data_IF_766893540576
#
_entry.id   IF_766893540576
#
_cell.length_a   1.000
_cell.length_b   1.000
_cell.length_c   1.000
_cell.angle_alpha   90.00
_cell.angle_beta   90.00
_cell.angle_gamma   90.00
#
_symmetry.space_group_name_H-M   'P 1'
#
loop_
_entity.id
_entity.type
_entity.pdbx_description
1 polymer ?
#
# COMPACT_ATOMS: atom_id res chain seq x y z
N UNK A 1 3.70 10.47 -62.35
CA UNK A 1 4.47 10.20 -60.79
C UNK A 1 3.93 11.06 -60.01
N UNK A 2 2.70 11.14 -59.29
CA UNK A 2 2.00 11.38 -58.30
C UNK A 2 1.31 10.99 -57.63
N UNK A 3 1.28 10.13 -56.55
CA UNK A 3 1.03 9.09 -55.86
C UNK A 3 1.85 8.11 -54.31
N UNK A 4 2.92 9.18 -54.27
CA UNK A 4 3.71 8.28 -52.55
C UNK A 4 3.96 9.31 -51.52
N UNK A 5 3.07 10.37 -51.68
CA UNK A 5 3.61 11.46 -50.40
C UNK A 5 2.27 11.76 -49.31
N UNK A 6 1.14 10.95 -49.57
CA UNK A 6 -0.07 10.75 -48.78
C UNK A 6 -0.45 9.91 -47.45
N UNK A 7 0.67 8.90 -47.93
CA UNK A 7 0.77 7.24 -47.14
C UNK A 7 1.60 7.40 -45.69
N UNK A 8 2.47 8.40 -45.62
CA UNK A 8 2.78 8.46 -44.15
C UNK A 8 2.07 9.26 -42.39
N UNK A 9 1.02 9.41 -42.70
CA UNK A 9 0.44 9.91 -41.79
C UNK A 9 -1.20 8.73 -40.92
N UNK A 10 -0.29 7.74 -40.96
CA UNK A 10 -1.34 6.70 -40.27
C UNK A 10 -0.37 5.31 -39.96
N UNK A 11 0.81 5.56 -38.50
CA UNK A 11 1.33 4.18 -38.17
C UNK A 11 2.32 4.44 -37.55
N UNK A 12 3.16 5.90 -37.25
CA UNK A 12 3.77 6.36 -36.41
C UNK A 12 4.25 6.59 -35.17
N UNK A 13 4.25 5.54 -34.42
CA UNK A 13 4.30 5.45 -33.12
C UNK A 13 5.37 6.21 -32.53
N UNK A 14 5.94 7.66 -32.74
CA UNK A 14 6.79 8.18 -31.90
C UNK A 14 7.73 8.06 -30.75
N UNK A 15 8.70 7.66 -30.79
CA UNK A 15 9.47 7.32 -29.51
C UNK A 15 9.93 8.64 -29.18
N UNK A 16 10.47 8.61 -27.64
CA UNK A 16 10.95 9.53 -26.67
C UNK A 16 11.74 9.07 -25.71
N UNK A 17 12.76 9.53 -25.50
CA UNK A 17 13.16 9.74 -24.20
C UNK A 17 12.91 9.34 -23.06
N UNK A 18 13.07 8.77 -22.38
CA UNK A 18 12.92 8.24 -20.85
C UNK A 18 12.18 9.52 -19.71
N UNK A 19 13.80 10.62 -20.13
CA UNK A 19 13.19 11.88 -19.02
C UNK A 19 12.79 12.62 -19.75
N UNK A 20 12.12 12.73 -20.84
CA UNK A 20 11.35 13.90 -21.40
C UNK A 20 9.84 13.16 -21.51
N UNK A 21 9.58 12.18 -21.71
CA UNK A 21 8.35 11.46 -21.27
C UNK A 21 8.30 11.72 -20.08
N UNK A 22 9.18 11.92 -18.80
CA UNK A 22 8.95 11.73 -17.70
C UNK A 22 8.48 13.37 -16.86
N UNK A 23 9.29 14.08 -17.90
CA UNK A 23 8.81 15.73 -17.66
C UNK A 23 8.01 16.52 -18.24
N UNK A 24 7.36 15.38 -19.53
CA UNK A 24 5.91 15.49 -19.81
C UNK A 24 5.10 15.17 -19.23
N UNK A 25 4.83 13.72 -18.32
CA UNK A 25 3.99 13.36 -17.72
C UNK A 25 4.19 14.20 -16.07
N UNK A 26 4.95 14.90 -15.72
CA UNK A 26 5.13 15.48 -14.27
C UNK A 26 4.58 17.06 -14.78
N UNK A 27 4.98 17.57 -15.98
CA UNK A 27 4.00 18.93 -16.43
C UNK A 27 2.65 18.39 -16.77
N UNK A 28 2.11 17.68 -17.41
CA UNK A 28 0.63 17.31 -17.80
C UNK A 28 0.11 17.00 -16.14
N UNK A 29 1.14 16.50 -15.51
CA UNK A 29 0.24 15.67 -14.23
C UNK A 29 0.49 16.53 -12.63
N UNK A 30 0.47 18.02 -13.07
CA UNK A 30 1.09 18.67 -11.99
C UNK A 30 0.18 18.93 -11.31
N UNK A 31 -1.43 19.30 -11.24
CA UNK A 31 -2.27 19.07 -10.69
C UNK A 31 -2.22 17.94 -9.15
N UNK A 32 -2.34 16.69 -9.90
CA UNK A 32 -1.81 15.61 -9.12
C UNK A 32 -0.54 15.49 -8.08
N UNK A 33 0.47 16.07 -8.86
CA UNK A 33 1.79 16.16 -8.23
C UNK A 33 1.28 17.42 -6.99
N UNK A 34 0.41 18.65 -7.09
CA UNK A 34 0.37 19.49 -6.04
C UNK A 34 -0.58 19.04 -5.47
N UNK A 35 -1.50 18.33 -5.48
CA UNK A 35 -2.40 17.45 -4.61
C UNK A 35 -1.62 16.18 -3.88
N UNK A 36 -0.50 15.34 -4.35
CA UNK A 36 0.47 14.63 -3.80
C UNK A 36 1.56 15.55 -2.46
N UNK A 37 1.73 16.91 -3.09
CA UNK A 37 2.75 17.59 -1.87
C UNK A 37 1.53 17.91 -0.90
N UNK A 38 0.12 18.59 -1.11
CA UNK A 38 -0.69 19.14 0.00
C UNK A 38 -1.00 17.77 0.59
N UNK A 39 -0.61 16.59 0.51
CA UNK A 39 -0.70 15.46 1.51
C UNK A 39 0.51 15.11 2.19
N UNK A 40 1.81 15.34 2.29
CA UNK A 40 3.07 14.63 2.74
C UNK A 40 3.12 15.44 4.09
N UNK A 41 2.68 14.77 5.34
CA UNK A 41 2.68 15.46 6.71
C UNK A 41 3.60 14.24 7.22
N UNK A 42 4.47 14.60 7.97
CA UNK A 42 5.29 13.86 9.09
C UNK A 42 6.19 12.73 8.38
N UNK A 43 5.61 11.45 8.21
CA UNK A 43 6.10 10.17 7.52
C UNK A 43 5.55 10.22 6.13
N UNK A 44 4.77 10.74 5.76
CA UNK A 44 4.28 11.06 4.61
C UNK A 44 4.65 11.25 3.84
N UNK A 45 5.50 13.01 4.44
CA UNK A 45 6.75 13.55 3.60
C UNK A 45 8.26 12.68 3.60
N UNK A 46 8.60 12.00 4.34
CA UNK A 46 9.61 11.44 4.21
C UNK A 46 9.53 10.19 3.16
N UNK A 47 8.43 9.37 3.06
CA UNK A 47 7.87 8.26 1.66
C UNK A 47 8.00 8.82 0.33
N UNK A 48 7.32 10.45 0.10
CA UNK A 48 7.48 11.02 -0.83
C UNK A 48 8.62 11.63 -1.19
N UNK A 49 9.35 11.97 -0.22
CA UNK A 49 10.58 12.45 -0.80
C UNK A 49 11.20 11.21 -0.91
N UNK A 50 11.45 9.75 -0.53
CA UNK A 50 12.33 9.10 -1.05
C UNK A 50 11.69 8.38 -2.16
N UNK A 51 10.15 8.53 -2.57
CA UNK A 51 9.90 7.99 -4.15
C UNK A 51 10.31 8.99 -4.92
N UNK A 52 10.55 10.52 -4.95
CA UNK A 52 10.59 11.09 -5.59
C UNK A 52 12.76 10.92 -5.90
N UNK A 53 13.14 11.13 -4.77
CA UNK A 53 14.82 10.50 -5.16
C UNK A 53 15.10 8.90 -5.86
N UNK A 54 14.26 8.01 -5.49
CA UNK A 54 14.23 6.63 -6.31
C UNK A 54 14.25 7.48 -7.63
N UNK A 55 12.86 8.13 -8.02
CA UNK A 55 12.45 8.05 -9.39
C UNK A 55 13.15 8.84 -10.58
N UNK A 56 13.50 10.38 -9.29
CA UNK A 56 14.40 10.87 -10.11
C UNK A 56 16.67 10.83 -10.19
N UNK A 57 16.56 9.38 -9.20
CA UNK A 57 18.05 8.30 -10.05
C UNK A 57 17.50 7.52 -11.21
N UNK A 58 16.62 7.06 -11.00
CA UNK A 58 16.16 6.09 -12.37
C UNK A 58 16.00 6.56 -12.91
N UNK A 59 15.50 7.67 -13.62
CA UNK A 59 15.43 8.91 -14.87
C UNK A 59 16.78 9.21 -15.18
N UNK A 60 17.51 9.58 -14.37
CA UNK A 60 18.95 10.46 -14.36
C UNK A 60 19.78 9.04 -15.40
N UNK A 61 19.53 8.03 -14.86
CA UNK A 61 20.25 6.45 -15.72
C UNK A 61 19.42 5.92 -16.78
N UNK A 62 18.13 6.68 -17.02
CA UNK A 62 17.49 6.13 -17.83
C UNK A 62 18.29 6.54 -19.32
N UNK A 63 18.24 5.08 -19.86
CA UNK A 63 18.51 5.81 -21.24
C UNK A 63 18.14 4.61 -22.61
N UNK A 64 17.00 4.46 -21.74
CA UNK A 64 15.89 3.75 -22.68
C UNK A 64 14.97 5.12 -22.97
N UNK A 65 13.38 4.23 -24.38
CA UNK A 65 13.03 5.25 -24.75
C UNK A 65 11.71 4.27 -24.28
N UNK A 66 10.49 5.70 -24.54
CA UNK A 66 8.98 5.11 -24.03
C UNK A 66 8.27 5.58 -25.27
N UNK A 67 7.56 5.02 -25.34
CA UNK A 67 6.53 4.97 -27.05
C UNK A 67 5.58 6.26 -26.55
N UNK A 68 5.66 7.01 -27.15
CA UNK A 68 4.74 8.33 -27.03
C UNK A 68 3.10 8.62 -27.07
N UNK A 69 2.57 7.23 -27.92
CA UNK A 69 1.49 6.84 -27.59
C UNK A 69 1.09 6.68 -26.27
N UNK A 70 1.85 5.59 -25.52
CA UNK A 70 1.48 6.05 -24.24
C UNK A 70 1.88 6.66 -23.16
N UNK A 71 2.70 7.92 -23.28
CA UNK A 71 2.59 9.30 -22.84
C UNK A 71 1.54 10.35 -23.00
N UNK A 72 0.58 9.97 -23.95
CA UNK A 72 -0.75 10.41 -24.27
C UNK A 72 -1.96 9.82 -23.58
N UNK A 73 -1.58 8.24 -23.65
CA UNK A 73 -2.89 7.42 -22.84
C UNK A 73 -2.64 8.03 -21.38
N UNK A 74 -1.24 8.24 -20.85
CA UNK A 74 -1.11 8.84 -19.52
C UNK A 74 -1.54 10.17 -18.98
N UNK A 75 -1.71 11.17 -19.97
CA UNK A 75 -2.10 12.41 -19.51
C UNK A 75 -3.41 12.30 -19.80
N UNK A 76 -4.17 11.87 -20.92
CA UNK A 76 -5.46 11.54 -21.27
C UNK A 76 -6.28 10.93 -20.16
N UNK A 77 -5.40 9.34 -19.14
CA UNK A 77 -6.08 9.28 -17.85
C UNK A 77 -5.74 10.14 -16.71
N UNK A 78 -4.61 11.31 -16.93
CA UNK A 78 -4.44 11.81 -15.68
C UNK A 78 -5.56 12.99 -15.49
N UNK A 79 -6.07 13.43 -16.80
CA UNK A 79 -6.90 14.03 -17.28
C UNK A 79 -8.44 13.93 -16.64
N UNK A 80 -8.68 12.58 -17.41
CA UNK A 80 -9.73 11.74 -16.76
C UNK A 80 -9.78 11.92 -15.10
N UNK A 81 -8.78 11.70 -14.62
CA UNK A 81 -8.78 11.03 -12.77
C UNK A 81 -8.77 12.51 -12.21
N UNK A 82 -8.22 13.56 -12.87
CA UNK A 82 -8.76 15.27 -12.58
C UNK A 82 -10.43 15.88 -12.30
N UNK A 83 -10.46 14.77 -13.16
CA UNK A 83 -12.90 15.20 -13.68
C UNK A 83 -13.63 14.24 -12.43
N UNK A 84 -12.80 13.20 -11.81
CA UNK A 84 -13.10 12.47 -11.00
C UNK A 84 -13.60 13.26 -9.43
N UNK A 85 -12.71 14.39 -9.02
CA UNK A 85 -12.26 14.61 -7.91
C UNK A 85 -11.79 14.32 -6.89
N UNK A 86 -11.15 12.97 -7.20
CA UNK A 86 -11.22 11.82 -6.20
C UNK A 86 -9.26 11.86 -6.18
N UNK A 87 -8.72 12.82 -5.78
CA UNK A 87 -7.28 13.09 -5.35
C UNK A 87 -6.43 11.98 -5.70
N UNK A 88 -7.17 11.08 -5.17
CA UNK A 88 -5.87 9.72 -4.90
C UNK A 88 -5.80 9.15 -6.68
N UNK A 89 -6.81 9.10 -7.09
CA UNK A 89 -6.52 8.23 -8.54
C UNK A 89 -6.22 9.55 -9.50
N UNK A 90 -6.17 10.83 -9.24
CA UNK A 90 -5.10 11.58 -9.96
C UNK A 90 -3.62 11.13 -9.85
N UNK A 91 -3.18 11.46 -8.34
CA UNK A 91 -2.10 10.62 -7.72
C UNK A 91 -1.63 9.41 -7.86
N UNK A 92 -2.44 8.61 -8.06
CA UNK A 92 -2.02 7.29 -8.29
C UNK A 92 -1.49 7.18 -10.32
N UNK A 93 -2.62 7.83 -10.73
CA UNK A 93 -2.36 8.10 -12.07
C UNK A 93 -0.84 8.50 -13.05
N UNK A 94 -0.47 9.65 -11.88
CA UNK A 94 0.68 10.56 -11.96
C UNK A 94 2.05 9.20 -11.66
N UNK A 95 2.13 9.06 -10.32
CA UNK A 95 2.93 8.20 -9.45
C UNK A 95 3.20 6.86 -10.85
N UNK A 96 2.34 5.88 -10.99
CA UNK A 96 1.96 5.06 -12.05
C UNK A 96 3.23 5.42 -13.45
N UNK A 97 2.69 6.97 -13.79
CA UNK A 97 3.11 6.95 -15.11
C UNK A 97 4.26 7.82 -14.78
N UNK A 98 5.09 8.34 -13.85
CA UNK A 98 6.14 8.54 -13.86
C UNK A 98 7.42 7.19 -13.91
N UNK A 99 6.31 6.38 -12.88
CA UNK A 99 7.39 5.01 -12.51
C UNK A 99 7.45 4.20 -14.03
N UNK A 100 6.60 4.27 -14.62
CA UNK A 100 6.33 3.70 -16.09
C UNK A 100 7.18 4.53 -17.05
N UNK A 101 8.39 5.64 -17.34
CA UNK A 101 8.46 6.40 -17.40
C UNK A 101 10.13 6.08 -16.95
N UNK A 102 10.33 6.16 -15.73
CA UNK A 102 11.57 5.42 -15.37
C UNK A 102 12.19 4.50 -15.25
N UNK A 103 11.13 3.51 -16.08
CA UNK A 103 11.48 1.89 -15.95
C UNK A 103 11.38 0.97 -17.26
N UNK A 104 12.33 0.73 -17.87
CA UNK A 104 12.71 0.17 -19.35
C UNK A 104 11.26 -1.22 -19.10
N UNK A 105 11.11 -1.61 -18.46
CA UNK A 105 10.13 -2.87 -18.33
C UNK A 105 9.26 -2.40 -17.02
N UNK A 106 7.86 -2.55 -16.82
CA UNK A 106 7.03 -2.00 -16.06
C UNK A 106 6.95 -3.21 -14.85
N UNK A 107 7.42 -3.05 -13.59
CA UNK A 107 7.28 -3.96 -12.72
C UNK A 107 6.38 -3.65 -11.71
N UNK A 108 5.44 -4.92 -10.98
CA UNK A 108 4.22 -4.73 -10.62
C UNK A 108 4.60 -4.15 -8.98
N UNK A 109 6.05 -4.97 -8.79
CA UNK A 109 6.16 -5.27 -6.93
C UNK A 109 6.65 -3.46 -6.59
N UNK A 110 7.35 -2.88 -8.09
CA UNK A 110 8.14 -1.79 -7.44
C UNK A 110 6.79 -0.27 -7.93
N UNK A 111 6.22 -0.86 -8.74
CA UNK A 111 4.59 0.06 -9.05
C UNK A 111 4.26 0.02 -7.34
N UNK A 112 3.69 -0.84 -7.01
CA UNK A 112 3.12 -0.80 -5.61
C UNK A 112 3.86 -0.23 -4.74
N UNK A 113 5.29 -0.32 -4.69
CA UNK A 113 6.39 0.25 -3.68
C UNK A 113 5.92 2.17 -4.00
N UNK A 114 5.82 2.38 -5.09
CA UNK A 114 5.38 3.36 -5.79
C UNK A 114 4.29 4.24 -5.24
N UNK A 115 3.27 3.75 -5.82
CA UNK A 115 2.09 3.61 -4.93
C UNK A 115 1.96 4.13 -3.01
N UNK A 116 2.42 3.07 -3.01
CA UNK A 116 2.08 2.63 -1.37
C UNK A 116 2.98 3.77 -0.44
N UNK A 117 4.46 4.34 -1.55
CA UNK A 117 5.34 5.74 -0.39
C UNK A 117 4.57 7.11 -0.95
N UNK A 118 3.33 6.68 -1.51
CA UNK A 118 2.23 7.81 -1.66
C UNK A 118 1.71 7.91 0.05
N UNK A 119 1.93 9.26 0.36
CA UNK A 119 0.95 9.62 1.76
C UNK A 119 -0.97 8.75 1.45
N UNK A 120 -0.98 7.57 1.52
CA UNK A 120 -1.97 6.91 1.51
C UNK A 120 -2.80 6.29 3.28
N UNK A 121 -1.74 6.41 4.30
CA UNK A 121 -2.27 6.52 5.40
C UNK A 121 -3.80 7.18 5.70
N UNK A 122 -3.87 8.40 5.18
CA UNK A 122 -4.10 9.18 5.69
C UNK A 122 -6.28 8.63 5.03
N UNK A 123 -5.93 8.19 4.04
CA UNK A 123 -7.04 7.85 3.16
C UNK A 123 -7.13 5.99 3.45
N UNK A 124 -6.70 5.22 3.94
CA UNK A 124 -6.54 3.73 4.22
C UNK A 124 -7.00 4.39 5.92
N UNK A 125 -6.99 5.39 6.59
CA UNK A 125 -7.83 5.38 7.74
C UNK A 125 -9.25 5.68 7.31
N UNK A 126 -9.71 6.69 6.72
CA UNK A 126 -11.10 6.77 5.89
C UNK A 126 -11.43 5.76 5.29
N UNK A 127 -10.87 5.17 4.44
CA UNK A 127 -11.56 3.76 3.39
C UNK A 127 -11.71 2.27 4.19
N UNK A 128 -10.56 2.08 4.53
CA UNK A 128 -10.57 0.90 5.03
C UNK A 128 -10.37 0.44 6.62
N UNK A 129 -10.15 1.15 7.33
CA UNK A 129 -10.21 1.34 9.06
C UNK A 129 -11.59 0.39 9.15
N UNK A 130 -12.62 1.47 8.39
CA UNK A 130 -13.94 1.25 9.28
C UNK A 130 -14.39 -0.48 8.72
N UNK A 131 -14.36 -1.29 7.84
CA UNK A 131 -14.36 -2.23 7.26
C UNK A 131 -13.03 -3.04 8.53
N UNK A 132 -12.28 -2.92 8.68
CA UNK A 132 -11.12 -3.65 9.12
C UNK A 132 -11.19 -3.32 10.91
N UNK A 133 -12.21 -2.80 11.55
CA UNK A 133 -12.06 -3.00 12.60
C UNK A 133 -13.45 -3.86 12.80
N UNK A 134 -14.71 -3.87 12.19
CA UNK A 134 -15.47 -4.54 11.93
C UNK A 134 -14.49 -6.39 12.10
N UNK A 135 -13.68 -6.57 11.20
CA UNK A 135 -13.20 -7.67 10.70
C UNK A 135 -12.82 -8.22 12.01
N UNK A 136 -12.04 -6.99 12.61
CA UNK A 136 -11.47 -7.68 13.82
C UNK A 136 -11.83 -7.80 14.89
N UNK A 137 -12.85 -7.33 15.11
CA UNK A 137 -13.48 -7.37 16.45
C UNK A 137 -14.08 -8.54 16.25
N UNK A 138 -14.53 -9.02 14.95
CA UNK A 138 -15.73 -10.57 14.86
C UNK A 138 -14.56 -11.40 14.85
N UNK A 139 -13.42 -11.41 14.45
CA UNK A 139 -12.30 -12.34 14.39
C UNK A 139 -11.92 -12.75 16.23
N UNK A 140 -11.93 -11.17 16.98
CA UNK A 140 -11.98 -11.21 18.30
C UNK A 140 -12.34 -11.68 18.83
N UNK A 141 -13.90 -11.50 18.53
CA UNK A 141 -14.51 -12.07 19.80
C UNK A 141 -14.79 -13.24 19.58
N UNK A 142 -14.73 -14.32 18.28
CA UNK A 142 -14.65 -15.10 17.76
C UNK A 142 -13.67 -16.30 18.68
N UNK A 143 -12.39 -15.79 18.74
CA UNK A 143 -10.89 -16.48 19.33
C UNK A 143 -11.25 -16.44 20.86
N UNK A 144 -11.53 -15.16 21.52
CA UNK A 144 -12.33 -14.86 22.63
C UNK A 144 -12.82 -15.73 23.30
N UNK A 145 -14.16 -16.41 22.87
CA UNK A 145 -15.22 -17.39 22.77
C UNK A 145 -14.72 -18.80 22.47
N UNK A 146 -13.79 -19.39 21.48
CA UNK A 146 -12.94 -20.25 21.90
C UNK A 146 -12.58 -20.43 22.90
N UNK A 147 -12.19 -19.39 23.69
CA UNK A 147 -11.19 -19.27 24.71
C UNK A 147 -12.15 -19.69 25.98
N UNK A 148 -13.34 -19.90 25.65
CA UNK A 148 -14.55 -19.96 27.02
C UNK A 148 -14.72 -18.37 27.36
N UNK A 149 -14.29 -17.48 26.75
CA UNK A 149 -14.56 -15.99 27.63
C UNK A 149 -15.85 -15.72 26.60
N UNK A 150 -16.93 -15.74 27.87
CA UNK A 150 -18.35 -15.11 26.84
C UNK A 150 -18.36 -13.19 26.81
N UNK A 151 -18.08 -13.22 26.08
CA UNK A 151 -18.17 -11.89 25.37
C UNK A 151 -19.14 -11.68 23.81
N UNK A 152 -19.65 -10.53 24.08
CA UNK A 152 -21.18 -9.69 23.33
C UNK A 152 -20.19 -9.32 22.33
N UNK A 153 -20.60 -8.83 21.06
CA UNK A 153 -20.70 -8.27 19.97
C UNK A 153 -21.10 -7.28 19.63
N UNK A 154 -21.00 -6.09 19.85
CA UNK A 154 -22.39 -4.97 19.52
C UNK A 154 -21.59 -4.00 18.49
N UNK A 155 -21.48 -4.20 17.14
CA UNK A 155 -20.68 -3.21 15.94
C UNK A 155 -19.35 -3.44 16.11
N UNK A 156 -18.43 -2.87 16.39
CA UNK A 156 -17.24 -2.69 16.74
C UNK A 156 -16.79 -2.45 18.13
N UNK A 157 -17.82 -2.83 19.28
CA UNK A 157 -17.79 -2.80 20.65
C UNK A 157 -17.51 -4.37 21.56
N UNK A 158 -16.62 -4.96 21.90
CA UNK A 158 -16.68 -6.10 22.88
C UNK A 158 -17.60 -5.65 24.41
N UNK A 159 -18.46 -6.47 24.18
CA UNK A 159 -19.12 -6.29 26.02
C UNK A 159 -18.57 -7.48 26.73
N UNK A 160 -18.09 -7.34 27.80
CA UNK A 160 -17.73 -8.35 28.93
C UNK A 160 -18.38 -7.72 30.02
N UNK A 161 -18.79 -8.19 30.99
CA UNK A 161 -19.15 -8.32 32.30
C UNK A 161 -19.19 -6.98 32.72
N UNK A 162 -20.33 -6.21 31.90
CA UNK A 162 -20.59 -4.82 31.80
C UNK A 162 -19.24 -4.00 31.31
N UNK A 163 -18.35 -4.30 30.98
CA UNK A 163 -17.11 -3.23 30.16
C UNK A 163 -17.39 -3.33 28.89
N UNK A 164 -16.88 -2.18 28.34
CA UNK A 164 -17.12 -2.23 26.89
C UNK A 164 -15.66 -1.84 26.25
N UNK A 165 -15.25 -2.41 25.39
CA UNK A 165 -14.17 -2.88 24.98
C UNK A 165 -13.73 -2.08 23.49
N UNK A 166 -14.25 -0.72 23.08
CA UNK A 166 -13.62 -0.38 21.50
C UNK A 166 -12.97 -0.56 20.72
N UNK A 167 -13.52 -1.30 19.64
CA UNK A 167 -11.80 -1.34 18.63
C UNK A 167 -12.01 0.08 17.88
N UNK A 168 -11.18 1.27 18.30
CA UNK A 168 -10.71 2.40 17.76
C UNK A 168 -9.82 2.15 16.61
N UNK A 169 -8.88 3.31 16.46
CA UNK A 169 -8.40 3.77 15.17
C UNK A 169 -7.04 3.53 15.23
N UNK A 170 -6.33 3.16 16.69
CA UNK A 170 -5.35 2.14 16.58
C UNK A 170 -4.99 0.71 16.59
N UNK A 171 -6.49 0.38 16.64
CA UNK A 171 -6.97 -1.13 16.67
C UNK A 171 -7.65 -1.80 15.09
N UNK A 172 -7.60 -0.45 14.29
CA UNK A 172 -7.78 -1.44 13.31
C UNK A 172 -6.89 -1.98 12.03
N UNK A 173 -5.49 -1.93 12.75
CA UNK A 173 -4.53 -2.50 11.77
C UNK A 173 -4.26 -1.86 11.00
N UNK A 174 -4.69 -0.85 10.20
CA UNK A 174 -4.36 -0.08 9.13
C UNK A 174 -2.71 -0.11 8.85
N UNK A 175 -1.95 0.28 9.74
CA UNK A 175 -0.85 0.50 9.85
C UNK A 175 -0.04 -0.24 9.23
N UNK A 176 -0.78 -1.92 10.47
CA UNK A 176 0.14 -3.00 9.89
C UNK A 176 -0.12 -3.53 8.45
N UNK A 177 -1.03 -3.14 8.49
CA UNK A 177 -1.55 -3.74 6.82
C UNK A 177 -0.79 -3.32 5.78
N UNK A 178 -0.50 -1.20 5.69
CA UNK A 178 0.52 -0.84 5.21
C UNK A 178 1.65 -1.69 5.27
N UNK A 179 2.47 -1.70 6.12
CA UNK A 179 3.39 -1.97 6.00
C UNK A 179 4.07 -3.09 5.80
N UNK A 180 2.60 -4.24 6.33
CA UNK A 180 3.17 -5.61 5.47
C UNK A 180 2.56 -5.84 3.63
N UNK A 181 1.69 -4.53 3.42
CA UNK A 181 2.17 -4.36 1.71
C UNK A 181 3.50 -4.06 1.40
N UNK A 182 3.99 -3.15 2.64
CA UNK A 182 5.24 -2.44 1.95
C UNK A 182 6.12 -3.36 1.88
N UNK A 183 6.52 -4.51 3.04
CA UNK A 183 7.56 -5.56 2.94
C UNK A 183 6.86 -6.55 1.42
N UNK A 184 5.70 -6.68 1.43
CA UNK A 184 5.77 -7.67 0.39
C UNK A 184 6.09 -7.06 -1.03
N UNK A 185 6.11 -6.23 -1.47
CA UNK A 185 6.29 -5.64 -2.60
C UNK A 185 7.73 -5.14 -2.72
N UNK A 186 8.11 -5.42 -1.81
CA UNK A 186 10.07 -4.61 -1.49
C UNK A 186 10.33 -6.15 -1.58
N UNK A 187 10.17 -6.78 -0.79
CA UNK A 187 10.36 -8.91 -1.33
C UNK A 187 10.14 -9.04 -2.63
N UNK A 188 8.93 -8.68 -3.53
CA UNK A 188 8.28 -8.88 -4.79
C UNK A 188 9.15 -8.02 -5.87
N UNK A 189 9.97 -7.18 -5.56
CA UNK A 189 10.74 -6.18 -6.14
C UNK A 189 12.24 -6.60 -6.03
N UNK A 190 12.75 -7.27 -5.08
CA UNK A 190 14.23 -8.30 -4.69
C UNK A 190 14.29 -9.12 -5.43
N UNK A 191 13.08 -10.37 -5.38
CA UNK A 191 13.07 -11.31 -5.96
C UNK A 191 12.08 -11.35 -7.37
N UNK A 192 12.29 -10.42 -7.63
CA UNK A 192 11.60 -9.83 -8.85
C UNK A 192 10.47 -10.67 -9.56
N UNK A 193 9.28 -10.67 -8.68
CA UNK A 193 8.30 -12.09 -8.57
C UNK A 193 7.44 -11.62 -9.91
N UNK A 194 6.62 -12.79 -10.69
CA UNK A 194 6.35 -12.36 -11.45
C UNK A 194 4.49 -11.39 -10.80
N UNK A 195 3.66 -11.52 -12.14
CA UNK A 195 2.70 -11.10 -11.50
C UNK A 195 1.86 -11.89 -10.39
N UNK A 196 1.36 -13.12 -11.00
CA UNK A 196 0.64 -14.14 -10.04
C UNK A 196 1.36 -14.38 -9.18
N UNK A 197 2.47 -14.59 -8.89
CA UNK A 197 2.86 -14.54 -7.67
C UNK A 197 3.02 -13.93 -6.71
N UNK A 198 3.28 -12.20 -7.22
CA UNK A 198 3.33 -10.81 -6.45
C UNK A 198 2.03 -10.89 -5.86
N UNK A 199 0.93 -11.16 -6.76
CA UNK A 199 -0.60 -10.91 -6.21
C UNK A 199 -0.91 -12.36 -5.09
N UNK A 200 -0.30 -13.36 -4.93
CA UNK A 200 -0.44 -14.19 -3.96
C UNK A 200 1.12 -13.55 -2.33
N UNK A 201 1.50 -12.84 -3.01
CA UNK A 201 2.25 -12.45 -1.62
C UNK A 201 1.47 -11.28 -0.94
N UNK A 202 0.79 -10.25 -1.68
CA UNK A 202 -0.42 -9.18 -1.28
C UNK A 202 -1.21 -9.56 -0.71
N UNK A 203 -1.70 -10.77 -1.17
CA UNK A 203 -3.03 -11.90 -0.57
C UNK A 203 -2.50 -12.17 0.89
N UNK A 204 -1.21 -12.50 1.21
CA UNK A 204 -0.74 -13.33 1.86
C UNK A 204 -0.47 -12.44 3.26
N UNK A 205 -0.06 -11.20 2.46
CA UNK A 205 0.30 -9.93 3.43
C UNK A 205 -1.21 -9.48 4.38
N UNK A 206 -2.16 -9.45 3.51
CA UNK A 206 -3.26 -9.08 3.72
C UNK A 206 -3.79 -9.90 4.92
N UNK A 207 -3.86 -11.48 4.67
CA UNK A 207 -4.58 -12.32 5.64
C UNK A 207 -3.45 -12.82 7.30
N UNK A 208 -2.40 -12.11 6.73
CA UNK A 208 -1.20 -12.40 8.15
C UNK A 208 -1.37 -10.88 8.95
N UNK A 209 -1.96 -9.71 7.96
CA UNK A 209 -2.06 -8.71 8.75
C UNK A 209 -3.31 -8.17 9.70
N UNK A 210 -4.79 -9.40 8.96
CA UNK A 210 -5.58 -9.57 9.69
C UNK A 210 -6.01 -10.47 10.50
N UNK A 211 -4.69 -11.44 10.68
CA UNK A 211 -4.66 -12.55 11.77
C UNK A 211 -4.05 -11.63 12.40
N UNK A 212 -2.66 -11.36 12.75
CA UNK A 212 -1.91 -10.60 13.38
C UNK A 212 -2.56 -9.64 14.05
N UNK A 213 -2.98 -8.38 13.73
CA UNK A 213 -4.16 -7.27 14.00
C UNK A 213 -5.34 -8.12 15.16
N UNK A 214 -5.93 -9.59 15.19
CA UNK A 214 -6.79 -9.88 15.75
C UNK A 214 -6.56 -10.67 17.27
N UNK A 215 -4.98 -11.43 16.89
CA UNK A 215 -4.03 -12.27 17.91
C UNK A 215 -3.54 -10.85 18.87
N UNK A 216 -3.65 -9.82 18.08
CA UNK A 216 -3.05 -8.55 19.47
C UNK A 216 -4.38 -8.03 20.10
N UNK A 217 -5.61 -7.45 18.89
CA UNK A 217 -6.05 -7.32 20.02
C UNK A 217 -6.71 -8.21 21.24
N UNK A 218 -7.12 -9.65 20.87
CA UNK A 218 -7.38 -10.76 22.01
C UNK A 218 -6.46 -10.67 23.06
N UNK A 219 -4.89 -10.60 22.46
CA UNK A 219 -3.77 -10.30 23.79
C UNK A 219 -4.22 -8.94 24.03
N UNK A 220 -4.45 -7.98 24.08
CA UNK A 220 -4.54 -6.46 24.85
C UNK A 220 -6.13 -6.61 25.44
N UNK A 221 -7.05 -7.47 24.66
CA UNK A 221 -8.55 -7.67 26.10
C UNK A 221 -7.92 -8.55 27.32
N UNK A 222 -7.08 -9.62 27.09
CA UNK A 222 -6.54 -9.92 28.21
C UNK A 222 -6.06 -9.74 29.18
N UNK A 223 -4.60 -8.40 28.78
CA UNK A 223 -4.06 -7.92 29.31
C UNK A 223 -4.90 -6.42 29.99
N UNK A 224 -5.80 -5.89 29.25
CA UNK A 224 -6.47 -4.75 29.87
C UNK A 224 -7.90 -4.89 30.89
N UNK A 225 -8.55 -6.24 30.64
CA UNK A 225 -9.85 -7.03 31.47
C UNK A 225 -8.85 -7.52 32.91
N UNK A 226 -7.79 -7.17 33.17
CA UNK A 226 -7.11 -7.41 34.30
C UNK A 226 -7.06 -9.15 34.58
N UNK A 227 -6.95 -10.29 33.38
CA UNK A 227 -6.70 -11.28 33.94
C UNK A 227 -4.99 -11.59 33.83
N UNK A 228 -3.97 -10.53 33.74
CA UNK A 228 -2.46 -10.35 34.00
C UNK A 228 -2.24 -8.97 34.93
N UNK A 229 -2.68 -8.88 36.32
CA UNK A 229 -2.70 -8.23 37.19
C UNK A 229 -1.39 -7.62 37.14
N UNK A 230 -0.35 -7.89 36.78
CA UNK A 230 0.78 -7.09 36.82
C UNK A 230 1.23 -6.04 34.89
N UNK A 231 0.47 -6.35 34.20
CA UNK A 231 0.72 -5.91 32.80
C UNK A 231 -0.33 -4.99 32.48
N UNK A 232 0.03 -3.72 32.90
CA UNK A 232 -1.31 -2.70 32.39
C UNK A 232 -0.35 -1.30 31.59
N UNK A 233 -1.37 -0.20 31.21
CA UNK A 233 -0.78 0.95 30.70
C UNK A 233 -0.34 0.87 29.31
N UNK A 234 0.01 2.32 29.11
CA UNK A 234 0.36 2.65 27.44
C UNK A 234 1.53 1.80 27.31
N UNK A 235 2.38 1.67 28.26
CA UNK A 235 3.54 0.86 27.29
C UNK A 235 3.56 -0.46 27.15
N UNK A 236 2.73 -1.34 27.88
CA UNK A 236 2.20 -2.15 27.54
C UNK A 236 1.69 -3.02 26.47
N UNK A 237 0.65 -1.64 25.88
CA UNK A 237 -0.57 -1.69 24.48
C UNK A 237 0.80 -1.63 23.48
N UNK A 238 1.98 -0.66 23.34
CA UNK A 238 2.84 -0.21 22.63
C UNK A 238 3.38 -2.04 22.33
N UNK A 239 3.99 -2.20 23.87
CA UNK A 239 4.94 -3.53 23.50
C UNK A 239 4.43 -4.52 22.78
N UNK A 240 3.15 -5.25 22.82
CA UNK A 240 2.47 -5.83 22.47
C UNK A 240 1.93 -5.98 20.72
N UNK A 241 2.11 -4.66 20.60
CA UNK A 241 1.09 -4.31 19.25
C UNK A 241 2.93 -3.97 18.34
N UNK A 242 4.03 -4.00 18.87
CA UNK A 242 5.41 -4.39 18.54
C UNK A 242 5.62 -5.72 18.37
N UNK A 243 5.30 -6.48 18.81
CA UNK A 243 5.62 -7.92 19.20
C UNK A 243 4.86 -8.32 18.14
N UNK A 244 3.55 -8.16 18.25
CA UNK A 244 2.41 -8.77 17.41
C UNK A 244 2.94 -8.59 15.85
N UNK A 245 3.07 -7.28 15.35
CA UNK A 245 4.06 -6.38 14.10
C UNK A 245 5.11 -7.77 13.85
N UNK A 246 6.05 -7.64 14.66
CA UNK A 246 7.31 -8.64 14.59
C UNK A 246 7.72 -9.83 14.11
N UNK A 247 6.57 -10.34 14.89
CA UNK A 247 5.87 -11.82 14.85
C UNK A 247 5.37 -12.08 13.64
N UNK A 248 4.42 -11.29 12.90
CA UNK A 248 3.77 -11.22 11.80
C UNK A 248 4.86 -11.19 10.64
N UNK A 249 5.89 -9.83 10.95
CA UNK A 249 6.69 -9.65 9.49
C UNK A 249 7.96 -10.93 9.70
N UNK A 250 8.11 -11.02 10.67
CA UNK A 250 9.17 -12.38 10.38
C UNK A 250 8.56 -13.33 9.91
N UNK A 251 7.25 -14.01 10.27
CA UNK A 251 6.41 -14.83 9.88
C UNK A 251 6.70 -14.76 7.92
N UNK A 252 6.22 -13.60 8.04
CA UNK A 252 6.23 -13.32 6.65
C UNK A 252 7.58 -13.44 5.58
N UNK A 253 8.26 -12.69 6.19
CA UNK A 253 10.03 -13.00 5.60
C UNK A 253 10.14 -14.28 5.64
N UNK A 254 10.48 -15.11 6.70
CA UNK A 254 10.32 -16.48 6.70
C UNK A 254 9.29 -17.44 5.55
N UNK A 255 8.15 -17.69 5.27
CA UNK A 255 7.35 -18.05 4.26
C UNK A 255 7.88 -17.73 2.90
N UNK A 256 8.44 -16.23 2.63
CA UNK A 256 8.61 -15.63 1.32
C UNK A 256 10.40 -16.35 1.44
N UNK A 257 11.01 -16.38 2.05
CA UNK A 257 12.37 -16.75 2.03
C UNK A 257 12.40 -18.48 1.55
N UNK A 258 11.56 -19.52 2.99
CA UNK A 258 11.37 -20.83 2.35
C UNK A 258 11.17 -21.56 0.93
N UNK A 259 10.32 -20.65 0.24
CA UNK A 259 9.62 -20.99 -1.03
C UNK A 259 10.83 -20.79 -1.99
N UNK A 260 12.36 -20.08 -1.74
CA UNK A 260 13.02 -19.69 -2.43
C UNK A 260 14.16 -21.51 -2.79
N UNK A 261 14.01 -22.29 -1.87
CA UNK A 261 14.67 -23.18 -1.53
C UNK A 261 14.17 -24.42 -2.24
N UNK A 262 12.80 -24.28 -2.30
CA UNK A 262 11.87 -25.89 -3.38
C UNK A 262 11.97 -25.46 -4.90
N UNK A 263 12.77 -24.42 -5.34
CA UNK A 263 12.60 -24.28 -6.87
C UNK A 263 14.24 -24.52 -7.14
#
# INVERSE_FOLDING_TARGET
>A
MAGQTTARLAGGGGVIPARIAAVIVAGGGWHGLSLLAGRADGVGLATTLALLAALGWALVHATHEVRADGVVAVLVASAAAALTSVALIEIGVVVAGLSWSAMPRLRWPVLALALLAVPILPTLDILVAGPLRRVSALLTAGLLRMNGIGVTLEGVALEWHGRELLFDGPCSGVRMLWALLVLASLVGAIVRAPPLRFALLLAGAVAVAITGNTLRAASLFYVESGFIPMLHGPVVHEAVGLAAFAFVAGTAVLLLTRRRMSL
#
